data_IF_447847450871
#
_entry.id   IF_447847450871
#
_cell.length_a   1.000
_cell.length_b   1.000
_cell.length_c   1.000
_cell.angle_alpha   90.00
_cell.angle_beta   90.00
_cell.angle_gamma   90.00
#
_symmetry.space_group_name_H-M   'P 1'
#
loop_
_entity.id
_entity.type
_entity.pdbx_description
1 polymer ?
#
# COMPACT_ATOMS: atom_id res chain seq x y z
N UNK A 1 2.54 26.34 6.87
CA UNK A 1 2.83 26.84 8.08
C UNK A 1 0.65 27.03 8.51
N UNK A 2 -0.01 27.57 8.02
CA UNK A 2 -1.38 28.03 8.39
C UNK A 2 -1.68 26.20 8.83
N UNK A 3 -1.32 25.24 8.07
CA UNK A 3 -1.67 23.81 8.07
C UNK A 3 -0.73 23.52 9.59
N UNK A 4 0.60 23.27 10.16
CA UNK A 4 1.11 23.13 11.23
C UNK A 4 0.28 23.99 12.16
N UNK A 5 0.03 25.21 12.22
CA UNK A 5 -0.56 25.86 13.27
C UNK A 5 -2.01 25.34 13.60
N UNK A 6 -2.90 25.23 12.61
CA UNK A 6 -4.13 24.59 13.04
C UNK A 6 -4.13 23.37 13.59
N UNK A 7 -3.03 21.99 13.01
CA UNK A 7 -2.68 20.70 13.79
C UNK A 7 -2.62 21.03 15.27
N UNK A 8 -1.58 21.65 15.55
CA UNK A 8 -1.66 22.24 17.07
C UNK A 8 -2.07 22.81 17.72
N UNK A 9 -3.40 23.39 16.86
CA UNK A 9 -4.56 23.55 17.37
C UNK A 9 -5.33 22.34 18.04
N UNK A 10 -5.98 21.52 17.46
CA UNK A 10 -6.32 19.90 17.59
C UNK A 10 -5.56 19.18 18.54
N UNK A 11 -4.46 19.51 18.75
CA UNK A 11 -4.08 18.64 19.38
C UNK A 11 -4.09 19.39 21.06
N UNK A 12 -4.25 20.83 20.82
CA UNK A 12 -4.43 21.38 22.58
C UNK A 12 -5.89 21.30 22.78
N UNK A 13 -6.98 21.76 21.56
CA UNK A 13 -8.25 21.10 22.27
C UNK A 13 -8.49 20.20 22.56
N UNK A 14 -7.90 18.62 21.92
CA UNK A 14 -8.04 17.65 22.63
C UNK A 14 -7.80 17.10 23.53
N UNK A 15 -9.50 16.21 24.50
CA UNK A 15 -8.49 15.47 26.12
C UNK A 15 -7.89 14.35 25.70
N UNK A 16 -7.91 13.99 24.91
CA UNK A 16 -7.02 12.83 24.77
C UNK A 16 -7.07 12.81 23.01
N UNK A 17 -5.50 11.90 22.61
CA UNK A 17 -5.62 11.65 21.45
C UNK A 17 -5.47 9.80 21.13
N UNK A 18 -6.13 9.81 19.96
CA UNK A 18 -5.72 8.28 19.43
C UNK A 18 -4.33 8.31 18.10
N UNK A 19 -3.68 7.77 18.06
CA UNK A 19 -2.45 7.65 17.04
C UNK A 19 -2.85 6.28 16.77
N UNK A 20 -2.52 5.77 15.63
CA UNK A 20 -2.65 5.05 14.61
C UNK A 20 -1.52 3.60 14.92
N UNK A 21 -0.11 4.26 15.41
CA UNK A 21 1.09 3.71 15.46
C UNK A 21 1.94 4.74 16.45
N UNK A 22 3.19 3.96 16.49
CA UNK A 22 3.91 4.73 17.55
C UNK A 22 4.82 5.76 16.81
N UNK A 23 5.16 5.69 15.64
CA UNK A 23 5.07 7.27 14.75
C UNK A 23 4.72 8.54 14.82
N UNK A 24 2.81 8.22 14.75
CA UNK A 24 2.17 9.14 15.05
C UNK A 24 1.87 9.31 16.80
N UNK A 25 2.16 8.89 17.32
CA UNK A 25 2.27 9.08 18.66
C UNK A 25 3.59 9.86 18.87
N UNK A 26 4.72 9.41 18.60
CA UNK A 26 5.62 10.52 18.38
C UNK A 26 5.42 11.66 18.08
N UNK A 27 4.61 11.88 17.11
CA UNK A 27 4.48 13.36 16.27
C UNK A 27 3.69 14.26 17.63
N UNK A 28 2.26 13.47 17.87
CA UNK A 28 1.80 13.97 19.00
C UNK A 28 2.26 14.27 20.07
N UNK A 29 3.41 13.68 21.14
CA UNK A 29 4.07 14.02 21.94
C UNK A 29 4.67 15.23 21.69
N UNK A 30 5.69 14.96 20.77
CA UNK A 30 7.00 15.81 20.15
C UNK A 30 6.17 17.51 19.25
N UNK A 31 5.61 17.04 18.30
CA UNK A 31 5.10 18.24 17.19
C UNK A 31 3.93 18.53 18.25
N UNK A 32 2.35 17.52 18.56
CA UNK A 32 1.99 18.71 19.15
C UNK A 32 1.43 18.66 20.71
N UNK A 33 2.97 18.60 21.42
CA UNK A 33 2.86 18.96 22.90
C UNK A 33 2.16 18.08 23.50
N UNK A 34 1.65 17.14 23.17
CA UNK A 34 0.69 16.20 24.38
C UNK A 34 1.11 15.64 25.20
N UNK A 35 1.10 15.56 26.62
CA UNK A 35 0.99 14.44 27.72
C UNK A 35 1.73 12.92 26.96
N UNK A 36 2.59 12.30 27.23
CA UNK A 36 2.46 11.14 26.68
C UNK A 36 1.44 10.31 27.51
N UNK A 37 1.04 10.52 28.55
CA UNK A 37 -0.56 9.70 29.05
C UNK A 37 -1.53 10.12 28.61
N UNK A 38 -1.88 10.98 27.84
CA UNK A 38 -3.10 11.33 27.29
C UNK A 38 -2.90 11.04 25.61
N UNK A 39 -1.82 10.23 25.26
CA UNK A 39 -1.77 9.55 23.91
C UNK A 39 -1.71 8.22 24.11
N UNK A 40 -3.09 7.33 23.11
CA UNK A 40 -2.95 5.86 22.88
C UNK A 40 -3.24 5.55 21.74
N UNK A 41 -2.20 4.18 21.10
CA UNK A 41 -1.94 3.98 20.42
C UNK A 41 -2.54 3.15 19.83
N UNK A 42 -3.82 3.19 19.31
CA UNK A 42 -4.67 2.10 18.70
C UNK A 42 -4.68 1.98 17.09
N UNK A 43 -4.09 0.75 16.76
CA UNK A 43 -4.04 0.21 15.26
C UNK A 43 -5.03 0.00 15.00
N UNK A 44 -5.35 0.32 13.46
CA UNK A 44 -5.98 -0.39 12.24
C UNK A 44 -6.16 -1.65 12.37
N UNK A 45 -7.25 -2.38 12.16
CA UNK A 45 -6.75 -3.97 11.82
C UNK A 45 -8.01 -3.70 10.90
N UNK A 46 -7.92 -5.23 9.65
CA UNK A 46 -8.56 -5.69 8.68
C UNK A 46 -10.04 -6.26 10.02
N UNK A 47 -10.95 -6.04 9.45
CA UNK A 47 -12.29 -7.01 9.54
C UNK A 47 -12.12 -8.53 8.97
N UNK A 48 -11.58 -9.21 10.11
CA UNK A 48 -11.45 -10.63 10.29
C UNK A 48 -12.48 -11.47 9.83
N UNK A 49 -14.11 -10.88 9.86
CA UNK A 49 -15.01 -12.10 8.90
C UNK A 49 -14.93 -12.22 7.54
N UNK A 50 -14.48 -10.72 7.11
CA UNK A 50 -14.22 -10.24 5.68
C UNK A 50 -13.21 -10.78 4.80
N UNK A 51 -12.10 -10.59 5.77
CA UNK A 51 -10.14 -10.93 5.77
C UNK A 51 -9.97 -11.87 6.04
N UNK A 52 -10.36 -13.13 5.69
CA UNK A 52 -9.90 -14.37 6.13
C UNK A 52 -9.15 -15.18 5.10
N UNK A 53 -8.25 -16.30 4.98
CA UNK A 53 -7.54 -16.88 3.97
C UNK A 53 -8.92 -18.05 3.32
N UNK A 54 -8.78 -17.65 2.34
CA UNK A 54 -9.55 -18.76 1.28
C UNK A 54 -8.60 -19.90 0.83
N UNK A 55 -8.75 -21.09 0.24
CA UNK A 55 -7.60 -21.32 -0.99
C UNK A 55 -7.56 -20.60 -2.05
N UNK A 56 -6.12 -20.78 -2.20
CA UNK A 56 -5.45 -20.04 -3.04
C UNK A 56 -5.75 -20.87 -4.56
N UNK A 57 -6.09 -19.91 -5.42
CA UNK A 57 -6.39 -19.98 -7.07
C UNK A 57 -4.99 -19.62 -7.95
N UNK A 58 -4.31 -20.82 -7.81
CA UNK A 58 -3.08 -21.03 -9.10
C UNK A 58 -3.32 -20.31 -10.48
N UNK A 59 -4.72 -20.28 -10.94
CA UNK A 59 -5.15 -19.34 -12.25
C UNK A 59 -4.84 -17.75 -12.09
N UNK A 60 -4.71 -17.34 -10.80
CA UNK A 60 -4.78 -15.99 -10.99
C UNK A 60 -2.76 -15.48 -10.76
N UNK A 61 -2.27 -16.29 -11.09
CA UNK A 61 -0.60 -16.35 -11.53
C UNK A 61 -0.34 -16.57 -12.47
N UNK A 62 -1.09 -16.10 -13.61
CA UNK A 62 -1.12 -16.68 -14.63
C UNK A 62 -0.23 -17.59 -15.54
N UNK A 63 -0.04 -18.81 -14.98
CA UNK A 63 1.10 -19.52 -15.20
C UNK A 63 2.27 -19.47 -14.87
N UNK A 64 2.26 -18.64 -14.14
CA UNK A 64 3.58 -18.09 -13.14
C UNK A 64 3.95 -18.83 -12.08
N UNK A 65 5.07 -19.31 -11.77
CA UNK A 65 5.14 -19.42 -10.34
C UNK A 65 4.71 -18.96 -9.18
N UNK A 66 4.68 -17.40 -9.34
CA UNK A 66 5.18 -16.25 -8.21
C UNK A 66 3.84 -15.73 -8.78
N UNK A 67 3.28 -15.21 -7.81
CA UNK A 67 2.15 -13.91 -7.79
C UNK A 67 2.70 -12.65 -6.80
N UNK A 68 3.03 -11.75 -7.17
CA UNK A 68 3.06 -10.59 -6.54
C UNK A 68 2.03 -9.68 -6.07
N UNK A 69 1.26 -9.24 -5.40
CA UNK A 69 0.10 -8.31 -4.90
C UNK A 69 0.64 -6.92 -4.39
N UNK A 70 0.00 -6.62 -5.13
CA UNK A 70 0.26 -4.60 -4.49
C UNK A 70 -1.60 -4.60 -3.99
N UNK A 71 -1.95 -3.93 -3.08
CA UNK A 71 -3.21 -3.56 -2.64
C UNK A 71 -3.02 -2.12 -2.06
N UNK A 72 -3.76 -0.94 -2.68
CA UNK A 72 -3.62 0.20 -2.12
C UNK A 72 -4.38 1.39 -3.17
N UNK A 73 -4.48 2.73 -2.47
CA UNK A 73 -4.49 3.84 -3.13
C UNK A 73 -3.42 3.88 -3.78
N UNK A 74 -3.65 4.53 -5.70
CA UNK A 74 -2.93 4.77 -6.39
C UNK A 74 -2.21 6.57 -6.28
N UNK A 75 -1.58 6.96 -5.26
CA UNK A 75 -1.55 8.24 -5.28
C UNK A 75 0.35 8.45 -5.26
N UNK A 76 0.25 9.58 -5.74
CA UNK A 76 2.15 9.88 -5.99
C UNK A 76 2.78 9.72 -4.54
N UNK A 77 2.41 9.57 -3.47
CA UNK A 77 2.74 9.17 -1.93
C UNK A 77 3.21 7.75 -1.73
N UNK A 78 2.29 6.81 -2.41
CA UNK A 78 2.08 4.79 -2.47
C UNK A 78 3.29 4.59 -2.94
N UNK A 79 3.56 5.24 -3.94
CA UNK A 79 5.25 4.56 -4.15
C UNK A 79 5.12 3.71 -5.14
N UNK A 80 4.28 3.61 -6.26
CA UNK A 80 3.48 2.29 -7.31
C UNK A 80 4.60 2.21 -8.34
N UNK A 81 5.06 3.49 -8.98
CA UNK A 81 6.30 3.84 -9.54
C UNK A 81 7.42 2.77 -9.24
N UNK A 82 7.74 2.95 -7.92
CA UNK A 82 9.01 2.12 -7.37
C UNK A 82 8.72 1.09 -7.52
N UNK A 83 7.50 0.24 -6.96
CA UNK A 83 7.25 -1.41 -7.31
C UNK A 83 7.44 -1.56 -8.87
N UNK A 84 6.90 -0.36 -10.06
CA UNK A 84 7.23 -0.81 -10.95
C UNK A 84 8.33 -0.75 -11.82
N UNK A 85 9.49 0.03 -11.74
CA UNK A 85 10.67 -0.08 -11.78
C UNK A 85 11.36 -1.25 -11.13
N UNK A 86 11.35 -1.63 -10.27
CA UNK A 86 12.13 -2.62 -9.25
C UNK A 86 11.67 -3.68 -10.19
N UNK A 87 10.49 -4.46 -10.16
CA UNK A 87 9.91 -5.19 -11.00
C UNK A 87 10.75 -5.37 -12.99
N UNK A 88 10.59 -4.23 -13.38
CA UNK A 88 11.62 -4.17 -14.45
C UNK A 88 13.27 -4.40 -14.06
N UNK A 89 13.74 -3.95 -13.51
CA UNK A 89 15.02 -4.43 -12.82
C UNK A 89 14.99 -5.98 -12.45
N UNK A 90 14.40 -6.04 -11.93
CA UNK A 90 14.36 -7.65 -11.36
C UNK A 90 14.21 -8.32 -12.66
N UNK A 91 13.38 -8.14 -13.84
CA UNK A 91 13.60 -8.73 -15.17
C UNK A 91 14.68 -8.63 -16.01
N UNK A 92 15.09 -7.47 -15.78
CA UNK A 92 16.37 -7.13 -17.15
C UNK A 92 17.69 -6.96 -16.42
N UNK A 93 17.99 -6.68 -15.35
CA UNK A 93 19.40 -6.76 -14.30
C UNK A 93 19.29 -8.52 -13.94
N UNK A 94 18.38 -9.11 -13.05
CA UNK A 94 18.24 -10.15 -12.62
C UNK A 94 17.42 -11.13 -13.21
N UNK A 95 17.44 -10.95 -14.72
CA UNK A 95 16.86 -12.18 -15.79
C UNK A 95 15.57 -13.09 -15.28
N UNK A 96 14.50 -12.55 -14.03
CA UNK A 96 13.68 -13.02 -13.42
C UNK A 96 12.74 -13.01 -13.81
N UNK A 97 11.55 -13.63 -14.58
CA UNK A 97 10.65 -14.09 -15.16
C UNK A 97 9.56 -14.82 -15.08
N UNK A 98 10.00 -15.55 -14.05
CA UNK A 98 9.07 -16.75 -13.35
C UNK A 98 7.90 -15.96 -12.19
N UNK A 99 7.39 -14.83 -12.79
CA UNK A 99 6.74 -14.29 -11.87
C UNK A 99 5.15 -13.33 -12.33
N UNK A 100 4.41 -13.01 -12.10
CA UNK A 100 2.92 -12.15 -12.61
C UNK A 100 2.73 -11.42 -11.11
N UNK A 101 2.59 -9.95 -11.74
CA UNK A 101 1.80 -9.03 -10.56
C UNK A 101 0.86 -8.57 -10.82
N UNK A 102 0.37 -8.36 -9.84
CA UNK A 102 -1.29 -7.51 -9.88
C UNK A 102 -1.15 -6.12 -9.33
N UNK A 103 -1.52 -5.44 -9.38
CA UNK A 103 -1.54 -4.35 -9.00
C UNK A 103 -3.24 -3.52 -8.25
N UNK A 104 -3.87 -4.15 -7.74
CA UNK A 104 -5.54 -3.80 -7.53
C UNK A 104 -5.81 -2.69 -6.81
N UNK A 105 -6.70 -1.82 -6.48
CA UNK A 105 -6.86 -0.68 -6.27
C UNK A 105 -6.45 0.66 -7.76
N UNK A 106 -6.98 2.05 -7.08
CA UNK A 106 -7.16 3.03 -7.90
C UNK A 106 -6.82 4.22 -7.22
N UNK A 107 -6.41 5.33 -8.34
CA UNK A 107 -5.82 6.80 -7.30
C UNK A 107 -5.53 7.71 -8.59
N UNK A 108 -5.35 9.09 -8.20
CA UNK A 108 -4.64 9.76 -9.05
C UNK A 108 -3.93 9.61 -9.96
N UNK A 109 -2.49 8.79 -9.89
CA UNK A 109 -1.69 8.32 -10.60
C UNK A 109 -2.01 6.93 -11.27
N UNK A 110 -3.07 6.73 -11.23
CA UNK A 110 -3.30 4.91 -12.04
C UNK A 110 -2.93 4.69 -13.56
N UNK A 111 -3.97 5.75 -14.46
CA UNK A 111 -3.48 5.72 -15.52
C UNK A 111 -1.91 6.05 -16.37
N UNK A 112 -1.44 6.83 -15.29
CA UNK A 112 -0.07 6.72 -15.30
C UNK A 112 1.27 5.87 -14.75
N UNK A 113 0.62 5.17 -14.07
CA UNK A 113 1.16 3.85 -13.58
C UNK A 113 0.87 2.49 -14.73
N UNK A 114 -0.25 2.56 -15.06
CA UNK A 114 0.14 1.62 -16.59
C UNK A 114 0.54 2.31 -18.19
N UNK A 115 0.55 3.39 -18.12
CA UNK A 115 1.54 3.88 -18.82
C UNK A 115 2.76 3.32 -18.89
N UNK A 116 3.40 3.90 -17.00
CA UNK A 116 4.25 3.35 -16.87
C UNK A 116 4.97 2.27 -16.95
N UNK A 117 4.13 1.16 -16.66
CA UNK A 117 4.19 -0.34 -16.85
C UNK A 117 4.50 -0.91 -18.32
N UNK A 118 3.87 0.20 -19.79
CA UNK A 118 3.94 -0.15 -20.89
C UNK A 118 5.23 0.13 -21.26
N UNK A 119 5.98 1.73 -20.92
CA UNK A 119 7.17 1.84 -21.33
C UNK A 119 8.00 1.08 -20.55
N UNK A 120 7.80 0.81 -19.68
CA UNK A 120 9.06 -0.45 -18.93
C UNK A 120 8.68 -1.92 -19.69
N UNK A 121 8.17 -2.03 -20.77
CA UNK A 121 7.53 -3.36 -21.37
C UNK A 121 6.86 -4.35 -20.16
N UNK A 122 6.47 -3.81 -19.60
CA UNK A 122 6.23 -4.34 -18.18
C UNK A 122 4.49 -5.27 -18.55
N UNK A 123 3.89 -4.96 -19.95
CA UNK A 123 2.21 -5.09 -19.98
C UNK A 123 1.87 -6.56 -19.85
N UNK A 124 2.70 -7.22 -20.28
CA UNK A 124 2.64 -8.74 -20.37
C UNK A 124 2.89 -9.88 -19.02
N UNK A 125 3.57 -8.87 -17.76
CA UNK A 125 3.69 -9.44 -16.50
C UNK A 125 3.20 -8.66 -15.31
N UNK A 126 2.33 -8.01 -16.02
CA UNK A 126 2.02 -6.89 -15.03
C UNK A 126 0.18 -6.96 -15.11
N UNK A 127 -0.43 -7.12 -14.08
CA UNK A 127 -1.89 -6.28 -14.64
C UNK A 127 -2.63 -5.58 -13.55
N UNK A 128 -3.39 -4.77 -14.12
CA UNK A 128 -3.82 -3.58 -13.11
C UNK A 128 -5.19 -4.06 -13.38
N UNK A 129 -6.14 -4.25 -11.97
CA UNK A 129 -7.22 -4.87 -12.10
C UNK A 129 -8.53 -3.49 -11.83
N UNK A 130 -8.03 -2.46 -11.38
CA UNK A 130 -8.50 -0.87 -10.51
C UNK A 130 -9.40 -1.52 -9.32
N UNK A 131 -10.52 -0.86 -9.00
CA UNK A 131 -11.01 -1.30 -7.99
C UNK A 131 -11.66 -2.87 -7.94
N UNK A 132 -11.69 -3.83 -7.04
CA UNK A 132 -12.64 -5.20 -7.30
C UNK A 132 -13.05 -5.29 -5.55
N UNK A 133 -14.24 -5.60 -6.00
CA UNK A 133 -14.99 -6.47 -4.70
C UNK A 133 -13.87 -6.85 -3.45
N UNK A 134 -14.57 -7.06 -2.68
CA UNK A 134 -13.55 -7.78 -1.31
C UNK A 134 -13.28 -9.26 -1.38
N UNK A 135 -14.62 -9.71 -1.93
CA UNK A 135 -14.40 -11.05 -2.35
C UNK A 135 -13.33 -11.60 -3.27
N UNK A 136 -12.95 -11.23 -4.13
CA UNK A 136 -11.99 -11.12 -5.70
C UNK A 136 -10.73 -10.79 -4.79
N UNK A 137 -10.39 -9.19 -3.95
CA UNK A 137 -9.36 -9.38 -3.22
C UNK A 137 -8.92 -9.99 -2.28
N UNK A 138 -9.46 -10.96 -1.56
CA UNK A 138 -9.33 -11.83 -0.44
C UNK A 138 -9.11 -13.16 -1.71
N UNK A 139 -9.22 -13.79 -2.49
CA UNK A 139 -8.69 -14.69 -3.47
C UNK A 139 -6.86 -14.37 -4.14
N UNK A 140 -6.93 -12.73 -4.61
CA UNK A 140 -6.03 -12.57 -4.69
C UNK A 140 -4.91 -12.55 -3.64
N UNK A 141 -4.90 -12.17 -2.24
CA UNK A 141 -4.10 -12.04 -1.39
C UNK A 141 -3.92 -13.47 -1.15
N UNK A 142 -4.66 -14.40 -1.03
CA UNK A 142 -4.91 -15.40 -0.68
C UNK A 142 -3.37 -16.52 -1.35
N UNK A 143 -3.99 -16.01 -2.80
CA UNK A 143 -2.85 -16.48 -3.65
C UNK A 143 -1.66 -15.87 -4.06
N UNK A 144 -1.22 -14.91 -3.39
CA UNK A 144 -0.33 -14.01 -3.61
C UNK A 144 1.13 -14.82 -2.44
N UNK A 145 1.96 -14.63 -3.49
CA UNK A 145 3.46 -15.19 -2.78
C UNK A 145 3.87 -14.22 -1.91
N UNK A 146 3.52 -13.00 -2.33
CA UNK A 146 4.17 -11.50 -2.04
C UNK A 146 3.91 -10.78 -2.03
N UNK A 147 3.35 -9.96 -1.31
CA UNK A 147 2.56 -8.93 -1.24
C UNK A 147 3.65 -7.68 -1.04
N UNK A 148 3.16 -6.50 -1.70
CA UNK A 148 4.00 -5.16 -2.29
C UNK A 148 4.16 -3.82 -1.54
N UNK A 149 4.32 -2.94 -0.32
CA UNK A 149 4.33 -2.06 0.05
C UNK A 149 5.80 -0.86 -0.32
N UNK A 150 5.94 -0.42 -1.53
CA UNK A 150 6.58 0.12 -1.52
C UNK A 150 6.74 2.03 -1.73
N UNK A 151 6.13 2.18 -0.34
CA UNK A 151 5.87 3.69 -0.07
C UNK A 151 6.85 3.95 0.43
N UNK A 152 7.18 5.22 -0.20
CA UNK A 152 8.20 6.12 0.06
C UNK A 152 8.55 7.23 1.59
N UNK A 153 9.57 7.07 1.62
CA UNK A 153 9.33 7.61 3.39
C UNK A 153 8.89 9.19 2.81
N UNK A 154 7.49 9.66 3.68
CA UNK A 154 7.26 10.90 3.05
C UNK A 154 6.81 11.28 4.96
N UNK A 155 7.66 12.69 4.83
CA UNK A 155 7.18 13.44 6.28
C UNK A 155 5.66 13.69 6.42
N UNK A 156 4.80 13.12 6.57
CA UNK A 156 3.65 13.61 7.43
C UNK A 156 4.44 13.59 8.80
#
# INVERSE_FOLDING_TARGET
>A
RAVCALERLTYRAADVVLATNESYRDVAVRRGGRRPEDVFVVRSAPDIDRFHPVPPEPELKRGKPHLLCYLGVMGPQDGVDYALRALAKLRDELGRTDWHAVFVGAGDTFDAMVELSRQLGLSEQVQFTGRIPDDDLVRYLSTADVCLSPDPHNPL
#
